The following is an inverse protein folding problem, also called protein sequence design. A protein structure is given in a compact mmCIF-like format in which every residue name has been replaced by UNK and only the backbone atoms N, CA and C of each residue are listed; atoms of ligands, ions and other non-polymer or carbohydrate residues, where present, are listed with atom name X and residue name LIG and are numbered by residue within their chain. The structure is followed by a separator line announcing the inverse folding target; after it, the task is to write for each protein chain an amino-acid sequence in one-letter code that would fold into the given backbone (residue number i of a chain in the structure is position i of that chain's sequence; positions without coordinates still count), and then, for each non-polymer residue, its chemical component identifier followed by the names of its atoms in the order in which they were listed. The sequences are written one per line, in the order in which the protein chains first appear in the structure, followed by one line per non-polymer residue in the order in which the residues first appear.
data_IF_278414720744
#
_entry.id   IF_278414720744
#
_cell.length_a   1.000
_cell.length_b   1.000
_cell.length_c   1.000
_cell.angle_alpha   90.00
_cell.angle_beta   90.00
_cell.angle_gamma   90.00
#
_symmetry.space_group_name_H-M   'P 1'
#
loop_
_entity.id
_entity.type
_entity.pdbx_description
1 polymer ?
#
# COMPACT_ATOMS: atom_id res chain seq x y z
N UNK A 1 -7.28 -18.49 -33.00
CA UNK A 1 -7.57 -17.78 -31.85
C UNK A 1 -7.57 -16.57 -32.29
N UNK A 2 -8.34 -15.52 -32.94
CA UNK A 2 -8.13 -14.05 -32.60
C UNK A 2 -7.84 -13.43 -31.89
N UNK A 3 -6.57 -13.15 -31.72
CA UNK A 3 -6.84 -11.73 -30.30
C UNK A 3 -7.04 -10.76 -30.60
N UNK A 4 -7.84 -10.48 -29.97
CA UNK A 4 -9.16 -9.80 -30.29
C UNK A 4 -8.25 -8.19 -29.52
N UNK A 5 -7.87 -7.47 -30.41
CA UNK A 5 -7.43 -5.54 -30.19
C UNK A 5 -8.13 -5.37 -29.16
N UNK A 6 -8.01 -5.03 -28.08
CA UNK A 6 -8.58 -3.21 -27.44
C UNK A 6 -8.44 -2.16 -28.21
N UNK A 7 -9.56 -1.96 -28.35
CA UNK A 7 -9.54 -0.71 -29.01
C UNK A 7 -8.88 0.46 -28.52
N UNK A 8 -7.93 1.79 -29.19
CA UNK A 8 -6.91 2.62 -28.44
C UNK A 8 -7.76 3.24 -27.12
N UNK A 9 -8.86 3.14 -27.05
CA UNK A 9 -9.95 3.71 -26.76
C UNK A 9 -10.11 2.28 -24.87
N UNK A 10 -10.09 1.57 -24.71
CA UNK A 10 -10.02 0.72 -24.03
C UNK A 10 -8.56 0.36 -23.52
N UNK A 11 -7.21 0.73 -24.01
CA UNK A 11 -5.88 1.31 -23.76
C UNK A 11 -6.01 2.05 -22.88
N UNK A 12 -6.38 3.16 -23.18
CA UNK A 12 -6.27 4.44 -22.11
C UNK A 12 -7.37 4.35 -21.20
N UNK A 13 -8.20 3.54 -20.58
CA UNK A 13 -9.52 3.06 -19.82
C UNK A 13 -8.53 2.67 -19.14
N UNK A 14 -7.87 1.50 -19.37
CA UNK A 14 -6.87 0.42 -18.37
C UNK A 14 -5.63 0.74 -17.84
N UNK A 15 -5.39 1.88 -18.73
CA UNK A 15 -4.11 2.70 -18.13
C UNK A 15 -4.40 4.02 -17.26
N UNK A 16 -5.61 5.03 -17.18
CA UNK A 16 -5.87 5.21 -16.50
C UNK A 16 -6.36 5.04 -14.74
N UNK A 17 -7.02 3.63 -15.09
CA UNK A 17 -7.53 2.70 -13.58
C UNK A 17 -6.05 2.80 -13.12
N UNK A 18 -5.37 2.06 -13.80
CA UNK A 18 -3.77 1.26 -13.25
C UNK A 18 -3.02 3.07 -12.21
N UNK A 19 -3.23 4.04 -13.24
CA UNK A 19 -2.72 4.99 -12.71
C UNK A 19 -3.04 5.74 -11.09
N UNK A 20 -4.17 6.13 -11.10
CA UNK A 20 -5.12 5.73 -9.93
C UNK A 20 -5.18 4.97 -8.98
N UNK A 21 -5.15 3.46 -9.72
CA UNK A 21 -4.72 2.33 -8.29
C UNK A 21 -3.13 2.55 -7.85
N UNK A 22 -2.32 2.94 -8.47
CA UNK A 22 -0.91 3.00 -7.88
C UNK A 22 -0.62 4.17 -7.11
N UNK A 23 -1.78 4.90 -7.42
CA UNK A 23 -1.13 6.38 -6.41
C UNK A 23 -2.09 6.04 -5.55
N UNK A 24 -3.03 5.57 -5.33
CA UNK A 24 -3.62 4.55 -3.88
C UNK A 24 -2.68 3.73 -3.27
N UNK A 25 -1.85 3.28 -4.24
CA UNK A 25 -0.77 2.03 -3.10
C UNK A 25 0.12 3.10 -2.71
N UNK A 26 0.74 4.28 -3.63
CA UNK A 26 1.56 4.90 -3.01
C UNK A 26 1.17 5.97 -1.76
N UNK A 27 -0.25 6.61 -1.72
CA UNK A 27 -0.85 7.42 -0.36
C UNK A 27 -0.94 6.05 0.49
N UNK A 28 -0.87 5.00 0.90
CA UNK A 28 -1.17 3.47 1.73
C UNK A 28 0.72 3.68 2.28
N UNK A 29 1.09 3.90 1.17
CA UNK A 29 2.82 3.55 2.02
C UNK A 29 2.98 5.10 2.45
N UNK A 30 2.70 5.69 2.03
CA UNK A 30 3.44 7.11 2.57
C UNK A 30 2.12 7.38 4.56
N UNK A 31 1.32 7.05 3.85
CA UNK A 31 0.19 7.19 5.51
C UNK A 31 0.88 6.30 6.37
N UNK A 32 1.45 4.59 6.23
CA UNK A 32 2.24 4.16 6.69
C UNK A 32 3.33 4.10 7.58
N UNK A 33 3.95 5.49 6.60
CA UNK A 33 5.47 5.77 7.25
C UNK A 33 5.13 6.63 8.40
N UNK A 34 4.26 7.83 8.12
CA UNK A 34 3.25 9.04 8.45
C UNK A 34 3.28 8.42 9.95
N UNK A 35 2.40 7.59 10.10
CA UNK A 35 1.93 6.68 11.35
C UNK A 35 2.51 6.09 11.92
N UNK A 36 3.82 5.32 11.47
CA UNK A 36 4.64 4.26 12.29
C UNK A 36 5.52 5.72 13.00
N UNK A 37 6.20 6.50 11.94
CA UNK A 37 6.77 7.87 12.74
C UNK A 37 5.90 8.28 13.77
N UNK A 38 4.67 8.48 14.03
CA UNK A 38 3.74 9.08 15.09
C UNK A 38 3.86 8.18 16.00
N UNK A 39 3.53 7.16 15.98
CA UNK A 39 3.50 6.10 16.99
C UNK A 39 4.76 6.00 17.82
N UNK A 40 6.28 6.09 17.31
CA UNK A 40 7.52 5.80 17.59
C UNK A 40 7.54 7.36 18.75
N UNK A 41 7.32 8.46 17.92
CA UNK A 41 7.33 9.94 18.96
C UNK A 41 6.65 9.61 20.41
N UNK A 42 5.15 8.82 20.31
CA UNK A 42 4.12 8.79 21.02
C UNK A 42 4.54 7.70 22.18
N UNK A 43 5.53 6.54 21.85
CA UNK A 43 5.73 5.54 22.67
C UNK A 43 6.94 6.70 23.49
N UNK A 44 7.68 7.36 22.87
CA UNK A 44 9.15 8.23 23.88
C UNK A 44 8.16 8.91 24.64
N UNK A 45 6.98 9.57 24.54
CA UNK A 45 6.35 10.49 25.09
C UNK A 45 5.64 9.82 26.48
N UNK A 46 5.41 8.66 26.34
CA UNK A 46 4.44 7.80 26.88
C UNK A 46 5.80 6.73 27.70
N UNK A 47 6.63 6.30 27.03
CA UNK A 47 8.21 6.19 28.49
C UNK A 47 8.69 7.42 29.02
N UNK A 48 8.36 8.52 28.93
CA UNK A 48 8.69 9.71 29.80
C UNK A 48 7.72 10.22 30.74
N UNK A 49 6.60 9.98 30.89
CA UNK A 49 5.59 10.06 30.98
C UNK A 49 5.23 8.63 32.65
N UNK A 50 5.95 7.54 31.92
CA UNK A 50 5.32 6.36 32.78
C UNK A 50 4.50 5.10 32.26
N UNK A 51 3.71 6.17 31.15
CA UNK A 51 2.58 5.34 30.60
C UNK A 51 2.71 3.98 30.04
N UNK A 52 3.04 2.70 31.03
CA UNK A 52 2.67 1.43 30.42
C UNK A 52 2.11 1.14 29.22
N UNK A 53 0.88 1.42 29.39
CA UNK A 53 -0.44 0.99 29.04
C UNK A 53 -0.49 1.26 27.62
N UNK A 54 0.14 3.07 26.83
CA UNK A 54 0.00 4.11 25.92
C UNK A 54 1.26 3.31 25.27
N UNK A 55 2.64 2.80 25.88
CA UNK A 55 3.47 2.20 25.30
C UNK A 55 3.19 0.84 24.62
N UNK A 56 2.33 -0.38 25.22
CA UNK A 56 2.13 -1.38 24.88
C UNK A 56 0.70 -1.36 23.50
N UNK A 57 -0.26 -0.39 23.65
CA UNK A 57 -0.87 0.51 22.63
C UNK A 57 -0.35 0.35 21.34
N UNK A 58 0.76 1.33 21.34
CA UNK A 58 1.64 1.78 19.93
C UNK A 58 2.39 0.96 19.85
N UNK A 59 3.22 0.38 20.72
CA UNK A 59 3.79 -0.81 20.16
C UNK A 59 3.01 -1.90 19.41
N UNK A 60 1.71 -2.24 19.95
CA UNK A 60 1.06 -2.99 19.34
C UNK A 60 0.45 -2.58 17.96
N UNK A 61 0.29 -1.35 17.57
CA UNK A 61 0.10 -0.52 16.81
C UNK A 61 1.47 -0.83 15.44
N UNK A 62 2.27 -0.69 16.03
CA UNK A 62 3.42 -0.83 15.17
C UNK A 62 3.86 -2.09 14.61
N UNK A 63 3.86 -3.27 15.68
CA UNK A 63 3.46 -4.99 14.91
C UNK A 63 2.61 -4.73 14.02
N UNK A 64 1.24 -4.31 14.11
CA UNK A 64 0.35 -4.26 12.55
C UNK A 64 0.79 -3.84 11.81
N UNK A 65 1.42 -2.70 11.35
CA UNK A 65 1.95 -1.89 10.78
C UNK A 65 3.10 -3.06 9.89
N UNK A 66 3.91 -3.68 10.52
CA UNK A 66 5.30 -4.38 10.07
C UNK A 66 4.38 -6.00 9.45
N UNK A 67 3.04 -6.52 9.76
CA UNK A 67 2.39 -7.55 9.39
C UNK A 67 1.77 -6.74 8.44
N UNK A 68 0.72 -5.73 7.99
CA UNK A 68 0.46 -5.64 7.28
C UNK A 68 0.95 -4.55 5.71
N UNK A 69 2.55 -4.26 5.98
CA UNK A 69 3.17 -3.94 4.79
C UNK A 69 3.05 -5.17 3.87
N UNK A 70 3.93 -6.49 4.35
CA UNK A 70 4.30 -7.22 3.43
C UNK A 70 3.02 -7.67 2.28
N UNK A 71 1.45 -7.78 2.48
CA UNK A 71 0.53 -7.85 1.84
C UNK A 71 0.01 -6.54 1.10
N UNK A 72 0.04 -5.22 1.73
CA UNK A 72 -0.21 -4.42 0.74
C UNK A 72 1.21 -4.56 -0.19
N UNK A 73 2.54 -4.88 0.04
CA UNK A 73 3.16 -5.17 -1.48
C UNK A 73 3.02 -6.04 -1.98
N UNK A 74 2.46 -7.34 -1.39
CA UNK A 74 2.28 -8.49 -2.49
C UNK A 74 0.75 -7.94 -3.56
N UNK A 75 0.13 -7.19 -2.87
CA UNK A 75 -1.70 -6.51 -3.90
C UNK A 75 -0.91 -6.01 -4.74
N UNK A 76 -0.22 -4.88 -4.45
CA UNK A 76 0.34 -3.99 -5.64
C UNK A 76 1.40 -4.71 -6.59
N UNK A 77 2.33 -5.52 -6.05
CA UNK A 77 3.05 -6.26 -7.23
C UNK A 77 1.62 -7.17 -8.37
N UNK A 78 0.91 -7.86 -7.82
CA UNK A 78 0.23 -8.92 -8.29
C UNK A 78 -0.43 -7.95 -9.24
N UNK A 79 -1.17 -6.98 -8.72
CA UNK A 79 -1.72 -6.04 -9.81
C UNK A 79 -0.98 -5.18 -10.98
N UNK A 80 0.44 -5.08 -10.43
CA UNK A 80 1.32 -4.35 -11.06
C UNK A 80 1.51 -5.59 -12.43
N UNK A 81 1.78 -7.05 -11.84
CA UNK A 81 1.86 -7.93 -12.93
C UNK A 81 0.41 -8.50 -13.84
N UNK A 82 -0.69 -8.32 -12.99
CA UNK A 82 -2.22 -8.39 -13.91
C UNK A 82 -2.13 -7.30 -14.99
N UNK A 83 -2.15 -6.14 -14.64
CA UNK A 83 -2.05 -5.23 -15.97
C UNK A 83 -0.77 -5.45 -16.80
N UNK A 84 0.48 -5.82 -16.55
CA UNK A 84 1.49 -6.07 -17.30
C UNK A 84 0.85 -7.35 -18.25
N UNK A 85 0.04 -8.74 -17.69
CA UNK A 85 -0.06 -9.35 -18.20
C UNK A 85 -1.31 -9.12 -19.42
N UNK A 86 -2.46 -8.10 -19.13
CA UNK A 86 -3.16 -7.84 -19.93
C UNK A 86 -2.81 -6.89 -21.49
N UNK A 87 -1.61 -6.31 -20.75
CA UNK A 87 -1.30 -5.21 -21.87
C UNK A 87 -0.08 -6.12 -22.76
N UNK A 88 0.67 -6.93 -22.43
CA UNK A 88 2.10 -8.17 -22.71
C UNK A 88 1.19 -9.29 -23.71
N UNK A 89 -0.40 -9.51 -23.49
CA UNK A 89 -1.09 -10.90 -24.28
C UNK A 89 -1.11 -9.89 -25.92
N UNK A 90 -0.31 -9.38 -26.04
CA UNK A 90 0.43 -8.48 -27.68
C UNK A 90 1.02 -9.65 -28.26
#
# INVERSE_FOLDING_TARGET
MDMKFKTTKEYKKLKKEFIIMNFGFVYIYFFILIVSGLCIVLIICSLNVGDIIGIIWYFFCLILFVVFLPFVIMEHISEVKEFRVTVLKK
#
